data_IF_119354754673
#
_entry.id   IF_119354754673
#
_cell.length_a   1.000
_cell.length_b   1.000
_cell.length_c   1.000
_cell.angle_alpha   90.00
_cell.angle_beta   90.00
_cell.angle_gamma   90.00
#
_symmetry.space_group_name_H-M   'P 1'
#
loop_
_entity.id
_entity.type
_entity.pdbx_description
1 polymer ?
#
# COMPACT_ATOMS: atom_id res chain seq x y z
N UNK A 1 -12.05 5.36 13.39
CA UNK A 1 -10.91 5.74 12.73
C UNK A 1 -10.03 4.40 12.16
N UNK A 2 -10.75 3.69 11.34
CA UNK A 2 -10.71 2.49 11.07
C UNK A 2 -9.32 1.96 10.03
N UNK A 3 -8.46 3.36 10.80
CA UNK A 3 -7.11 3.14 10.52
C UNK A 3 -6.14 1.80 10.46
N UNK A 4 -6.74 0.74 10.49
CA UNK A 4 -6.00 -0.33 10.85
C UNK A 4 -6.42 -1.07 9.14
N UNK A 5 -6.83 -0.41 8.37
CA UNK A 5 -6.50 -1.10 7.05
C UNK A 5 -5.24 -0.55 6.07
N UNK A 6 -4.45 -0.60 6.59
CA UNK A 6 -2.74 -0.28 6.05
C UNK A 6 -2.74 -1.47 4.51
N UNK A 7 -3.64 -2.30 4.28
CA UNK A 7 -3.31 -3.02 3.13
C UNK A 7 -4.55 -2.65 1.82
N UNK A 8 -4.85 -1.66 2.26
CA UNK A 8 -6.10 -1.61 0.98
C UNK A 8 -5.63 -0.10 0.16
N UNK A 9 -5.26 -0.48 -0.82
CA UNK A 9 -5.30 0.24 -1.76
C UNK A 9 -6.34 0.88 -2.82
N UNK A 10 -6.50 2.51 -3.46
CA UNK A 10 -7.46 2.40 -4.04
C UNK A 10 -7.53 3.77 -4.54
N UNK A 11 -7.98 3.71 -6.13
CA UNK A 11 -7.78 4.83 -6.89
C UNK A 11 -8.69 6.15 -6.13
N UNK A 12 -7.50 7.35 -6.35
CA UNK A 12 -8.11 8.60 -5.42
C UNK A 12 -9.22 9.02 -5.77
N UNK A 13 -8.80 9.19 -7.42
CA UNK A 13 -9.86 9.75 -8.65
C UNK A 13 -11.81 8.65 -8.73
N UNK A 14 -11.55 7.49 -8.78
CA UNK A 14 -12.44 6.66 -8.94
C UNK A 14 -12.87 6.19 -7.35
N UNK A 15 -13.73 6.82 -6.29
CA UNK A 15 -13.48 6.06 -4.56
C UNK A 15 -14.55 5.13 -4.79
N UNK A 16 -15.06 4.81 -5.66
CA UNK A 16 -16.15 3.51 -5.71
C UNK A 16 -15.50 2.07 -6.53
N UNK A 17 -14.64 2.48 -7.32
CA UNK A 17 -13.38 1.42 -8.01
C UNK A 17 -13.35 0.52 -7.03
N UNK A 18 -12.81 -0.61 -7.91
CA UNK A 18 -11.78 -1.93 -7.67
C UNK A 18 -10.42 -1.33 -6.57
N UNK A 19 -10.53 -2.34 -5.47
CA UNK A 19 -9.30 -1.73 -4.26
C UNK A 19 -8.47 -2.97 -4.37
N UNK A 20 -7.37 -2.82 -4.16
CA UNK A 20 -6.42 -3.88 -4.34
C UNK A 20 -6.10 -4.11 -2.56
N UNK A 21 -6.31 -5.33 -1.93
CA UNK A 21 -6.51 -5.50 -0.63
C UNK A 21 -4.66 -6.79 -0.51
N UNK A 22 -3.88 -6.35 0.13
CA UNK A 22 -2.86 -6.96 1.09
C UNK A 22 -3.06 -7.73 2.06
N UNK A 23 -2.36 -9.05 2.29
CA UNK A 23 -1.85 -9.20 3.85
C UNK A 23 -1.28 -8.44 4.43
N UNK A 24 -1.02 -8.42 5.77
CA UNK A 24 -0.22 -7.21 6.55
C UNK A 24 0.84 -7.87 5.93
N UNK A 25 1.69 -9.01 5.81
CA UNK A 25 2.94 -9.63 5.81
C UNK A 25 2.96 -9.04 4.39
N UNK A 26 2.28 -9.07 3.38
CA UNK A 26 2.37 -8.39 1.57
C UNK A 26 3.11 -6.69 2.22
N UNK A 27 2.19 -6.00 2.85
CA UNK A 27 2.45 -4.68 2.53
C UNK A 27 3.15 -4.59 3.98
N UNK A 28 3.80 -4.85 4.56
CA UNK A 28 5.34 -4.79 5.41
C UNK A 28 6.82 -5.45 4.37
N UNK A 29 6.52 -6.42 3.75
CA UNK A 29 7.67 -6.62 2.50
C UNK A 29 7.65 -5.64 1.61
N UNK A 30 6.42 -5.09 1.42
CA UNK A 30 6.61 -4.00 0.06
C UNK A 30 7.21 -2.49 0.31
N UNK A 31 6.67 -2.14 1.69
CA UNK A 31 7.30 -1.02 2.39
C UNK A 31 8.79 -1.26 2.73
N UNK A 32 9.19 -2.26 3.03
CA UNK A 32 10.70 -2.41 3.32
C UNK A 32 11.05 -2.53 1.75
N UNK A 33 11.13 -3.28 1.38
CA UNK A 33 11.49 -3.04 -0.91
C UNK A 33 11.59 -1.55 -1.08
N UNK A 34 10.47 -0.76 -0.71
CA UNK A 34 10.24 0.33 -1.28
C UNK A 34 11.46 1.67 -0.73
N UNK A 35 11.72 1.45 0.53
CA UNK A 35 12.59 2.22 1.14
C UNK A 35 14.31 1.93 1.26
N UNK A 36 14.09 0.92 0.60
CA UNK A 36 15.48 0.29 0.16
C UNK A 36 16.11 0.66 -0.71
N UNK A 37 15.23 1.60 -1.93
CA UNK A 37 15.58 2.18 -3.37
C UNK A 37 16.23 3.44 -2.45
N UNK A 38 17.73 3.35 -2.92
CA UNK A 38 18.66 4.23 -2.77
C UNK A 38 18.17 5.57 -3.95
N UNK A 39 17.95 6.77 -2.68
CA UNK A 39 17.57 8.19 -3.00
C UNK A 39 19.00 8.72 -3.91
N UNK A 40 18.79 8.27 -5.60
CA UNK A 40 19.68 8.82 -6.41
C UNK A 40 20.76 7.92 -6.86
N UNK A 41 19.96 7.23 -7.93
CA UNK A 41 20.50 6.90 -9.33
C UNK A 41 20.18 7.76 -10.74
#
# INVERSE_FOLDING_TARGET
MDDADFGRVRDSKDPHGPHLEFTPAAWAAFVTAAVRVPRGA
#
